data_IF_682857473221
#
_entry.id   IF_682857473221
#
_cell.length_a   1.000
_cell.length_b   1.000
_cell.length_c   1.000
_cell.angle_alpha   90.00
_cell.angle_beta   90.00
_cell.angle_gamma   90.00
#
_symmetry.space_group_name_H-M   'P 1'
#
loop_
_entity.id
_entity.type
_entity.pdbx_description
1 polymer ?
#
# COMPACT_ATOMS: atom_id res chain seq x y z
N UNK A 1 12.68 -0.97 8.44
CA UNK A 1 12.10 -2.39 9.34
C UNK A 1 10.61 -2.30 9.02
N UNK A 2 10.26 -3.90 8.58
CA UNK A 2 9.11 -4.42 8.87
C UNK A 2 8.41 -4.06 10.65
N UNK A 3 7.21 -3.92 10.41
CA UNK A 3 7.01 -4.06 12.14
C UNK A 3 5.42 -5.08 11.96
N UNK A 4 5.61 -5.84 12.24
CA UNK A 4 4.45 -7.19 11.77
C UNK A 4 2.58 -6.21 11.93
N UNK A 5 2.46 -5.87 12.90
CA UNK A 5 1.35 -5.53 14.12
C UNK A 5 1.09 -4.39 12.75
N UNK A 6 1.54 -3.54 12.44
CA UNK A 6 1.74 -2.32 11.65
C UNK A 6 1.16 -3.13 10.28
N UNK A 7 2.43 -3.94 9.64
CA UNK A 7 2.12 -4.98 8.42
C UNK A 7 0.69 -5.19 8.34
N UNK A 8 0.33 -5.78 9.49
CA UNK A 8 -1.50 -6.76 9.38
C UNK A 8 -2.04 -5.26 9.12
N UNK A 9 -2.41 -4.61 9.87
CA UNK A 9 -3.10 -3.33 9.63
C UNK A 9 -3.21 -2.57 8.40
N UNK A 10 -1.87 -2.58 7.96
CA UNK A 10 -1.87 -1.99 6.13
C UNK A 10 -2.44 -2.88 5.33
N UNK A 11 -2.37 -4.01 5.35
CA UNK A 11 -2.72 -4.91 4.57
C UNK A 11 -4.42 -4.93 4.80
N UNK A 12 -4.93 -4.54 5.83
CA UNK A 12 -6.67 -4.46 5.91
C UNK A 12 -6.76 -2.76 5.16
N UNK A 13 -6.19 -2.06 5.50
CA UNK A 13 -6.29 -0.84 5.06
C UNK A 13 -6.43 -0.67 3.73
N UNK A 14 -5.68 -1.46 2.88
CA UNK A 14 -5.15 -1.47 1.51
C UNK A 14 -6.27 -2.39 0.72
N UNK A 15 -6.84 -3.62 1.57
CA UNK A 15 -8.06 -4.07 0.91
C UNK A 15 -9.06 -3.51 1.22
N UNK A 16 -9.32 -2.56 1.83
CA UNK A 16 -10.52 -1.87 2.35
C UNK A 16 -10.29 -0.82 0.97
N UNK A 17 -9.42 -0.14 0.95
CA UNK A 17 -9.30 0.94 -0.27
C UNK A 17 -9.21 0.26 -1.92
N UNK A 18 -8.85 -0.74 -2.01
CA UNK A 18 -8.78 -1.23 -2.82
C UNK A 18 -10.64 -1.71 -3.53
N UNK A 19 -11.27 -1.90 -2.56
CA UNK A 19 -12.82 -2.79 -2.34
C UNK A 19 -13.67 -0.95 -2.68
N UNK A 20 -13.53 -0.33 -1.79
CA UNK A 20 -14.48 0.92 -1.69
C UNK A 20 -14.22 2.13 -2.97
N UNK A 21 -12.87 2.26 -3.38
CA UNK A 21 -12.62 2.19 -5.28
C UNK A 21 -12.81 1.71 -6.11
N UNK A 22 -13.23 0.20 -5.69
CA UNK A 22 -13.23 -0.38 -7.09
C UNK A 22 -12.19 -0.71 -7.84
N UNK A 23 -11.00 -0.83 -7.33
CA UNK A 23 -9.75 -1.16 -8.33
C UNK A 23 -9.83 -1.77 -9.11
N UNK A 24 -9.75 -1.87 -10.42
CA UNK A 24 -9.53 -2.95 -11.29
C UNK A 24 -8.39 -3.16 -11.72
N UNK A 25 -7.62 -1.88 -12.26
CA UNK A 25 -5.73 -2.16 -12.13
C UNK A 25 -5.16 -1.63 -10.87
N UNK A 26 -4.03 -2.73 -11.03
CA UNK A 26 -2.83 -2.36 -9.94
C UNK A 26 -2.04 -1.52 -10.03
N UNK A 27 -1.80 -0.64 -11.04
CA UNK A 27 -1.13 0.63 -10.62
C UNK A 27 -2.25 1.50 -9.94
N UNK A 28 -2.94 2.15 -9.88
CA UNK A 28 -3.91 2.50 -9.35
C UNK A 28 -3.92 2.22 -7.88
N UNK A 29 -3.18 0.98 -7.04
CA UNK A 29 -2.77 0.86 -6.08
C UNK A 29 -1.78 1.63 -5.32
N UNK A 30 -0.98 2.03 -6.34
CA UNK A 30 0.16 3.07 -5.55
C UNK A 30 -0.01 4.10 -5.10
N UNK A 31 -1.58 4.70 -5.84
CA UNK A 31 -2.38 5.86 -4.62
C UNK A 31 -2.37 5.68 -3.53
N UNK A 32 -2.19 4.45 -3.26
CA UNK A 32 -3.08 3.79 -1.55
C UNK A 32 -1.96 4.88 -0.39
N UNK A 33 -2.33 5.95 0.13
CA UNK A 33 -1.91 6.76 1.08
C UNK A 33 -2.55 7.01 2.40
N UNK A 34 -3.40 5.72 2.78
CA UNK A 34 -4.20 5.81 3.88
C UNK A 34 -3.35 4.98 5.20
N UNK A 35 -3.52 6.01 6.34
CA UNK A 35 -2.71 5.88 7.68
C UNK A 35 -1.15 6.41 7.67
N UNK A 36 -1.07 7.15 6.52
CA UNK A 36 0.56 8.07 6.81
C UNK A 36 1.59 6.79 5.49
N UNK A 37 0.63 6.03 4.77
CA UNK A 37 1.97 5.30 3.79
C UNK A 37 1.69 5.96 2.59
N UNK A 38 2.70 5.94 1.99
CA UNK A 38 2.48 6.50 0.72
C UNK A 38 3.93 5.31 -0.18
N UNK A 39 3.42 4.88 -1.38
CA UNK A 39 4.47 4.44 -2.30
C UNK A 39 5.73 5.15 -2.34
N UNK A 40 6.64 4.06 -2.34
CA UNK A 40 8.09 4.67 -2.89
C UNK A 40 8.42 3.45 -3.62
N UNK A 41 8.93 4.74 -5.07
CA UNK A 41 9.43 4.22 -6.15
C UNK A 41 10.56 3.82 -6.43
N UNK A 42 11.44 4.34 -5.29
CA UNK A 42 13.47 4.20 -5.11
C UNK A 42 13.19 2.50 -4.60
N UNK A 43 11.77 2.25 -3.59
CA UNK A 43 12.31 0.93 -3.09
C UNK A 43 11.39 -0.03 -3.86
N UNK A 44 10.54 0.51 -4.61
CA UNK A 44 9.35 -0.39 -5.73
C UNK A 44 10.49 -1.03 -6.36
N UNK A 45 10.03 -2.22 -6.84
CA UNK A 45 10.48 -3.07 -8.29
C UNK A 45 9.85 -3.67 -9.54
N UNK A 46 9.29 -3.83 -10.26
CA UNK A 46 8.48 -4.28 -11.20
C UNK A 46 6.61 -5.59 -10.28
N UNK A 47 7.78 -5.91 -9.72
CA UNK A 47 6.70 -7.29 -9.30
C UNK A 47 6.22 -6.85 -7.46
N UNK A 48 6.95 -5.86 -7.16
CA UNK A 48 7.14 -6.14 -5.49
C UNK A 48 7.13 -4.35 -5.12
N UNK A 49 5.32 -3.58 -4.69
CA UNK A 49 5.67 -2.28 -4.45
C UNK A 49 5.59 -1.86 -2.84
N UNK A 50 7.01 -0.76 -2.59
CA UNK A 50 6.90 -0.69 -1.35
C UNK A 50 6.18 0.41 -0.93
N UNK A 51 5.32 0.53 -0.05
CA UNK A 51 4.95 1.37 0.90
C UNK A 51 5.42 2.07 2.19
N UNK A 52 5.95 3.02 2.47
CA UNK A 52 6.61 3.53 3.64
C UNK A 52 5.49 4.35 4.50
N UNK A 53 5.84 4.38 5.76
CA UNK A 53 5.46 5.34 6.55
C UNK A 53 6.20 6.19 7.30
N UNK A 54 6.40 7.24 7.39
CA UNK A 54 6.58 8.31 7.87
C UNK A 54 6.58 8.08 9.00
#
# INVERSE_FOLDING_TARGET
>A
KVISFLAKKARGMMTRFIAENKIENSQNIKSFDLGGYSYSETMSKEKEWVFIRG
#
